data_IF_976631046258
#
_entry.id   IF_976631046258
#
_cell.length_a   1.000
_cell.length_b   1.000
_cell.length_c   1.000
_cell.angle_alpha   90.00
_cell.angle_beta   90.00
_cell.angle_gamma   90.00
#
_symmetry.space_group_name_H-M   'P 1'
#
loop_
_entity.id
_entity.type
_entity.pdbx_description
1 polymer ?
#
# COMPACT_ATOMS: atom_id res chain seq x y z
N UNK A 1 -19.62 -8.79 -32.70
CA UNK A 1 -18.81 -7.64 -32.70
C UNK A 1 -18.12 -7.18 -31.53
N UNK A 2 -17.01 -7.07 -31.51
CA UNK A 2 -15.85 -6.77 -30.85
C UNK A 2 -16.23 -5.76 -29.63
N UNK A 3 -16.56 -5.91 -28.49
CA UNK A 3 -16.40 -5.20 -27.10
C UNK A 3 -15.51 -5.00 -27.13
N UNK A 4 -14.61 -3.47 -26.90
CA UNK A 4 -13.48 -3.09 -27.02
C UNK A 4 -13.31 -3.25 -25.61
N UNK A 5 -12.39 -4.20 -25.25
CA UNK A 5 -11.44 -4.02 -23.84
C UNK A 5 -10.58 -2.49 -23.79
N UNK A 6 -11.33 -1.86 -23.31
CA UNK A 6 -10.85 -0.94 -22.11
C UNK A 6 -9.50 -1.33 -21.44
N UNK A 7 -8.54 -1.51 -21.63
CA UNK A 7 -7.47 -1.30 -21.48
C UNK A 7 -7.07 -0.20 -20.63
N UNK A 8 -7.53 -0.20 -18.95
CA UNK A 8 -6.91 0.84 -18.49
C UNK A 8 -5.45 0.65 -18.14
N UNK A 9 -4.78 1.38 -18.65
CA UNK A 9 -3.10 1.27 -18.00
C UNK A 9 -3.47 2.10 -16.90
N UNK A 10 -4.02 1.27 -15.68
CA UNK A 10 -2.73 2.06 -14.51
C UNK A 10 -1.42 1.72 -15.06
N UNK A 11 -0.89 3.01 -15.15
CA UNK A 11 0.18 3.26 -15.60
C UNK A 11 0.90 3.41 -13.91
N UNK A 12 1.40 2.06 -14.05
CA UNK A 12 2.94 2.46 -12.77
C UNK A 12 3.77 3.16 -14.02
N UNK A 13 3.78 4.33 -12.94
CA UNK A 13 4.79 5.46 -13.44
C UNK A 13 5.08 6.29 -12.29
N UNK A 14 5.80 5.58 -11.94
CA UNK A 14 6.86 6.58 -10.83
C UNK A 14 7.54 7.66 -11.45
N UNK A 15 6.97 8.75 -11.70
CA UNK A 15 6.95 10.43 -11.95
C UNK A 15 7.69 10.79 -11.22
N UNK A 16 8.90 10.37 -11.45
CA UNK A 16 10.25 11.36 -11.24
C UNK A 16 10.20 12.74 -11.69
N UNK A 17 9.65 13.32 -10.29
CA UNK A 17 9.54 14.79 -9.84
C UNK A 17 11.38 15.27 -9.51
N UNK A 18 11.73 15.79 -10.58
CA UNK A 18 13.90 16.40 -10.56
C UNK A 18 13.02 18.01 -10.59
N UNK A 19 13.97 18.69 -9.41
CA UNK A 19 14.39 19.76 -9.47
C UNK A 19 13.31 20.49 -8.57
N UNK A 20 13.63 21.34 -7.64
CA UNK A 20 14.85 22.77 -7.91
C UNK A 20 15.23 22.88 -6.53
N UNK A 21 16.28 23.39 -6.90
CA UNK A 21 16.88 24.44 -5.24
C UNK A 21 18.09 23.90 -4.30
N UNK A 22 19.20 24.18 -5.08
CA UNK A 22 20.43 24.36 -4.58
C UNK A 22 20.65 26.00 -4.13
N UNK A 23 20.64 25.88 -2.48
CA UNK A 23 21.42 27.04 -1.67
C UNK A 23 22.32 27.08 -1.04
N UNK A 24 23.79 27.29 -1.31
CA UNK A 24 25.18 27.32 -0.41
C UNK A 24 24.76 28.69 -0.08
N UNK A 25 24.88 28.90 1.02
CA UNK A 25 25.16 29.10 2.37
C UNK A 25 26.08 29.35 2.90
N UNK A 26 27.48 29.67 3.04
CA UNK A 26 28.98 29.98 3.12
C UNK A 26 28.88 30.60 4.47
N UNK A 27 30.00 30.04 5.29
CA UNK A 27 30.17 31.10 6.84
C UNK A 27 30.71 30.46 7.88
N UNK A 28 32.25 30.43 7.74
CA UNK A 28 32.95 29.93 8.88
C UNK A 28 33.63 30.52 9.58
N UNK A 29 33.02 30.70 11.03
CA UNK A 29 33.89 31.29 12.07
C UNK A 29 34.33 29.80 13.10
N UNK A 30 35.39 30.12 13.91
CA UNK A 30 36.18 29.21 14.81
C UNK A 30 35.90 30.15 15.82
N UNK A 31 35.69 29.15 17.06
CA UNK A 31 35.19 29.72 18.21
C UNK A 31 36.02 28.88 19.32
N UNK A 32 36.97 29.88 19.82
CA UNK A 32 37.37 28.67 20.56
C UNK A 32 36.86 28.01 22.01
N UNK A 33 37.14 26.75 22.06
CA UNK A 33 36.17 26.01 23.52
C UNK A 33 37.08 25.81 24.65
N UNK A 34 37.16 26.04 25.73
CA UNK A 34 37.39 25.68 27.07
C UNK A 34 36.89 24.12 27.47
N UNK A 35 37.44 23.28 27.66
CA UNK A 35 37.28 21.99 27.80
C UNK A 35 35.95 21.76 29.29
N UNK A 36 35.18 21.80 30.16
CA UNK A 36 34.33 21.20 30.84
C UNK A 36 34.27 19.57 30.70
N UNK A 37 34.57 18.69 31.80
CA UNK A 37 34.32 17.55 31.74
C UNK A 37 33.28 17.29 32.38
N UNK A 38 31.92 16.73 31.51
CA UNK A 38 30.85 16.42 32.28
C UNK A 38 30.84 14.58 31.86
N UNK A 39 30.14 13.99 32.88
CA UNK A 39 30.79 12.31 33.07
C UNK A 39 29.46 12.06 32.06
N UNK A 40 29.84 11.36 30.69
CA UNK A 40 28.96 11.04 29.57
C UNK A 40 28.06 9.74 30.38
N UNK A 41 27.08 9.96 30.56
CA UNK A 41 26.18 8.48 30.73
C UNK A 41 25.89 8.00 29.11
N UNK A 42 26.35 7.04 29.00
CA UNK A 42 25.77 6.25 27.61
C UNK A 42 24.72 6.06 27.65
N UNK A 43 23.79 6.91 27.13
CA UNK A 43 22.38 6.79 26.90
C UNK A 43 22.54 6.30 25.27
N UNK A 44 22.41 4.76 25.12
CA UNK A 44 22.38 4.26 23.76
C UNK A 44 20.88 4.53 23.30
N UNK A 45 21.05 6.07 23.01
CA UNK A 45 19.77 6.68 22.24
C UNK A 45 19.90 5.34 20.56
N UNK A 46 19.18 4.33 20.53
CA UNK A 46 19.03 3.79 19.56
C UNK A 46 18.41 4.28 18.06
N UNK A 47 19.25 5.13 17.65
CA UNK A 47 18.79 5.88 16.48
C UNK A 47 18.19 4.83 15.52
N UNK A 48 17.03 5.06 14.92
CA UNK A 48 16.60 4.06 14.28
C UNK A 48 17.46 4.33 12.83
N UNK A 49 17.59 3.21 12.31
CA UNK A 49 18.79 3.25 10.73
C UNK A 49 18.06 4.28 10.22
N UNK A 50 18.89 5.17 9.69
CA UNK A 50 18.33 6.28 8.74
C UNK A 50 17.56 5.90 6.97
N UNK A 51 16.71 6.24 6.86
CA UNK A 51 16.00 5.30 5.72
C UNK A 51 16.51 6.11 4.37
N UNK A 52 16.42 5.43 3.52
CA UNK A 52 16.69 6.17 1.87
C UNK A 52 15.64 6.58 1.67
N UNK A 53 15.44 7.59 0.54
CA UNK A 53 14.18 7.94 -0.09
C UNK A 53 13.17 7.43 -0.40
N UNK A 54 13.62 6.21 -0.85
CA UNK A 54 12.74 5.20 -1.68
C UNK A 54 12.37 4.67 -0.40
N UNK A 55 12.45 4.20 0.82
CA UNK A 55 12.35 3.26 1.51
C UNK A 55 11.36 4.60 2.54
N UNK A 56 11.06 5.52 2.24
CA UNK A 56 10.60 6.68 3.39
C UNK A 56 8.96 7.03 1.66
N UNK A 57 9.62 6.79 0.51
CA UNK A 57 8.50 6.92 -0.35
C UNK A 57 7.68 6.03 0.09
N UNK A 58 7.99 4.64 0.15
CA UNK A 58 7.71 3.52 -0.08
C UNK A 58 6.45 3.26 1.08
N UNK A 59 7.00 3.57 2.07
CA UNK A 59 5.91 3.39 3.62
C UNK A 59 4.99 4.42 3.07
N UNK A 60 5.44 5.86 3.07
CA UNK A 60 4.06 6.69 2.89
C UNK A 60 3.22 6.51 2.14
N UNK A 61 3.29 6.02 0.42
CA UNK A 61 2.73 5.37 -0.01
C UNK A 61 2.10 4.29 -0.07
N UNK A 62 2.37 2.91 0.42
CA UNK A 62 1.55 1.54 1.19
C UNK A 62 0.61 2.38 1.99
N UNK A 63 0.61 3.32 3.02
CA UNK A 63 0.00 3.68 3.58
C UNK A 63 -1.42 4.48 3.33
N UNK A 64 -1.34 5.07 2.24
CA UNK A 64 -2.02 5.24 1.61
C UNK A 64 -2.88 4.49 0.48
N UNK A 65 -1.82 3.75 0.06
CA UNK A 65 -2.43 2.40 -0.86
C UNK A 65 -3.65 1.51 0.44
N UNK A 66 -3.41 1.22 1.37
CA UNK A 66 -4.01 0.59 1.87
C UNK A 66 -4.97 1.26 2.91
N UNK A 67 -4.91 2.22 2.57
CA UNK A 67 -6.29 3.18 2.88
C UNK A 67 -7.34 3.40 1.88
N UNK A 68 -6.90 3.29 0.76
CA UNK A 68 -7.32 3.37 -0.43
C UNK A 68 -8.16 1.68 -0.66
N UNK A 69 -7.53 0.76 -0.47
CA UNK A 69 -8.10 -0.63 -0.31
C UNK A 69 -9.27 -0.35 0.77
N UNK A 70 -8.69 -0.10 1.85
CA UNK A 70 -10.12 0.03 2.81
C UNK A 70 -11.51 0.43 2.53
N UNK A 71 -10.90 2.00 2.57
CA UNK A 71 -11.82 3.05 2.17
C UNK A 71 -12.80 2.77 0.91
N UNK A 72 -12.31 1.89 -0.29
CA UNK A 72 -13.26 1.24 -1.21
C UNK A 72 -14.08 0.44 -0.83
N UNK A 73 -13.66 -0.52 0.13
CA UNK A 73 -14.09 -1.69 0.85
C UNK A 73 -15.28 -0.94 1.95
N UNK A 74 -15.46 -0.29 2.36
CA UNK A 74 -16.51 0.04 3.26
C UNK A 74 -17.40 1.15 2.41
N UNK A 75 -16.68 1.87 1.72
CA UNK A 75 -17.91 2.41 0.62
C UNK A 75 -18.78 1.63 -0.26
N UNK A 76 -17.94 0.63 -0.94
CA UNK A 76 -18.87 -0.82 -1.43
C UNK A 76 -19.54 -1.41 -0.50
N UNK A 77 -19.42 -1.82 0.38
CA UNK A 77 -19.81 -2.16 1.62
C UNK A 77 -21.56 -1.77 1.99
N UNK A 78 -21.37 -0.08 1.78
CA UNK A 78 -22.83 0.23 1.95
C UNK A 78 -23.16 0.42 1.05
N UNK A 79 -23.21 0.25 -0.08
CA UNK A 79 -23.75 0.57 -1.63
C UNK A 79 -24.45 -1.13 -1.33
N UNK A 80 -23.45 -2.44 -1.56
CA UNK A 80 -24.00 -3.68 -1.88
C UNK A 80 -23.84 -4.23 -0.77
N UNK A 81 -24.23 -4.19 0.78
CA UNK A 81 -24.66 -4.51 1.70
C UNK A 81 -23.52 -6.63 1.64
N UNK A 82 -22.79 -6.50 1.29
CA UNK A 82 -21.82 -7.60 1.19
C UNK A 82 -21.02 -7.69 2.38
N UNK A 83 -20.78 -8.97 2.76
CA UNK A 83 -19.91 -9.29 4.14
C UNK A 83 -18.95 -9.33 3.94
N UNK A 84 -18.32 -9.65 2.51
CA UNK A 84 -16.77 -9.70 2.36
C UNK A 84 -16.24 -8.73 2.40
N UNK A 85 -16.93 -7.57 1.37
CA UNK A 85 -16.23 -6.39 1.70
C UNK A 85 -16.06 -5.66 3.17
N UNK A 86 -17.05 -5.73 4.27
CA UNK A 86 -16.66 -5.87 5.90
C UNK A 86 -15.67 -6.55 6.05
N UNK A 87 -15.26 -7.90 5.93
CA UNK A 87 -14.26 -8.07 6.59
C UNK A 87 -12.82 -7.89 5.77
N UNK A 88 -13.17 -7.99 4.75
CA UNK A 88 -11.47 -7.44 4.13
C UNK A 88 -11.50 -5.77 4.51
N UNK A 89 -12.04 -4.83 4.68
CA UNK A 89 -11.99 -3.64 4.88
C UNK A 89 -10.83 -4.00 6.71
N UNK A 90 -11.95 -4.67 7.41
CA UNK A 90 -10.80 -4.74 9.25
C UNK A 90 -9.75 -5.26 8.59
N UNK A 91 -9.19 -6.01 7.62
CA UNK A 91 -7.76 -6.68 7.44
C UNK A 91 -7.37 -5.87 7.13
N UNK A 92 -7.53 -4.86 6.15
CA UNK A 92 -6.99 -3.20 5.29
C UNK A 92 -6.78 -2.31 6.60
N UNK A 93 -7.28 -2.18 7.91
CA UNK A 93 -7.24 -1.60 9.08
C UNK A 93 -5.93 -2.45 9.04
N UNK A 94 -5.51 -3.12 9.84
CA UNK A 94 -5.12 -3.97 10.02
C UNK A 94 -3.54 -3.92 9.32
N UNK A 95 -3.84 -3.93 8.19
CA UNK A 95 -2.59 -3.14 7.43
C UNK A 95 -2.01 -2.06 7.44
N UNK A 96 -3.17 -1.23 7.31
CA UNK A 96 -2.46 0.24 7.71
C UNK A 96 -2.11 0.78 9.25
N UNK A 97 -2.53 -0.36 10.32
CA UNK A 97 -1.94 -0.16 11.38
C UNK A 97 -0.40 -0.63 11.40
N UNK A 98 -0.04 -1.96 10.50
CA UNK A 98 1.30 -2.09 10.50
C UNK A 98 2.43 -1.08 9.84
N UNK A 99 1.52 -0.71 8.66
CA UNK A 99 2.60 0.12 7.97
C UNK A 99 2.70 1.68 8.85
N UNK A 100 1.18 2.24 9.38
CA UNK A 100 2.02 3.08 10.58
C UNK A 100 2.85 2.62 12.01
N UNK A 101 3.09 1.45 11.88
CA UNK A 101 4.05 1.36 12.67
C UNK A 101 5.36 1.43 12.57
N UNK A 102 5.99 1.49 11.45
CA UNK A 102 6.73 2.30 10.43
C UNK A 102 7.05 3.47 10.35
N UNK A 103 6.07 3.98 10.08
CA UNK A 103 5.64 5.69 10.18
C UNK A 103 6.64 6.20 11.68
N UNK A 104 5.61 5.87 12.38
CA UNK A 104 5.92 6.04 14.18
C UNK A 104 7.29 5.86 14.25
N UNK A 105 7.93 4.70 13.64
CA UNK A 105 9.42 4.27 14.39
C UNK A 105 10.22 5.07 13.56
N UNK A 106 9.93 5.23 12.30
CA UNK A 106 11.20 6.21 12.16
C UNK A 106 10.73 7.93 11.78
N UNK A 107 9.77 8.18 12.66
CA UNK A 107 9.30 9.35 12.68
C UNK A 107 8.72 10.36 11.80
N UNK A 108 8.50 9.67 10.64
CA UNK A 108 7.98 9.95 9.60
C UNK A 108 6.39 10.64 9.72
N UNK A 109 6.08 11.77 8.92
CA UNK A 109 4.67 12.27 8.87
C UNK A 109 3.67 11.67 8.49
N UNK A 110 2.42 11.37 9.63
CA UNK A 110 1.77 10.56 8.51
C UNK A 110 0.41 10.62 7.51
N UNK A 111 0.55 10.51 6.20
CA UNK A 111 0.05 11.29 5.18
C UNK A 111 -1.64 10.72 5.83
N UNK A 112 -1.88 9.68 5.91
CA UNK A 112 -3.56 9.49 6.25
C UNK A 112 -3.77 10.12 7.60
N UNK A 113 -3.35 11.06 8.10
CA UNK A 113 -3.86 11.70 9.67
C UNK A 113 -4.37 13.00 9.53
N UNK A 114 -5.84 12.46 10.03
CA UNK A 114 -6.59 13.96 9.85
C UNK A 114 -7.93 13.56 8.26
N UNK A 115 -7.62 12.97 7.51
CA UNK A 115 -8.35 12.42 6.71
C UNK A 115 -9.54 11.63 7.10
N UNK A 116 -10.99 11.97 6.18
CA UNK A 116 -11.59 11.23 5.93
C UNK A 116 -11.89 9.95 5.32
N UNK A 117 -12.85 9.16 5.13
CA UNK A 117 -13.03 7.80 4.64
C UNK A 117 -13.16 8.56 2.46
N UNK A 118 -12.43 7.90 1.90
CA UNK A 118 -11.98 8.96 0.44
C UNK A 118 -11.42 9.83 0.52
N UNK A 119 -10.65 10.45 1.53
CA UNK A 119 -9.94 11.74 1.58
C UNK A 119 -8.16 11.35 1.08
N UNK A 120 -7.61 11.77 0.37
CA UNK A 120 -6.18 11.38 0.00
C UNK A 120 -5.38 12.39 0.23
N UNK A 121 -4.15 12.52 0.91
CA UNK A 121 -2.75 13.37 0.49
C UNK A 121 -2.66 13.13 -0.91
N UNK A 122 -2.07 12.08 -1.28
CA UNK A 122 -1.66 11.60 -2.56
C UNK A 122 -2.84 11.84 -3.57
N UNK A 123 -2.34 12.86 -4.98
CA UNK A 123 -3.29 12.76 -5.68
C UNK A 123 -3.83 12.10 -6.47
N UNK A 124 -2.64 11.01 -6.96
CA UNK A 124 -2.82 10.08 -7.57
C UNK A 124 -4.04 9.26 -7.17
N UNK A 125 -3.88 8.37 -5.86
CA UNK A 125 -4.33 7.79 -4.78
C UNK A 125 -5.71 8.36 -4.75
N UNK A 126 -6.25 9.66 -4.61
CA UNK A 126 -7.69 10.19 -4.76
C UNK A 126 -7.94 9.98 -5.90
N UNK A 127 -7.70 10.49 -7.31
CA UNK A 127 -8.25 10.03 -8.51
C UNK A 127 -8.56 8.57 -8.53
N UNK A 128 -7.38 7.57 -8.18
CA UNK A 128 -7.84 6.23 -8.34
C UNK A 128 -9.08 5.63 -7.09
N UNK A 129 -9.18 6.08 -6.02
CA UNK A 129 -10.15 5.86 -5.29
C UNK A 129 -11.70 6.64 -6.15
N UNK A 130 -11.63 7.57 -6.29
CA UNK A 130 -13.04 8.06 -7.21
C UNK A 130 -13.17 7.01 -8.34
N UNK A 131 -12.46 6.43 -9.33
CA UNK A 131 -12.44 5.92 -10.51
C UNK A 131 -12.93 4.21 -10.28
N UNK A 132 -12.33 3.93 -9.25
CA UNK A 132 -12.67 2.48 -8.48
C UNK A 132 -14.20 2.35 -7.72
N UNK A 133 -14.44 3.36 -6.94
CA UNK A 133 -15.63 3.40 -6.35
C UNK A 133 -16.89 3.61 -7.39
N UNK A 134 -16.55 4.52 -8.58
CA UNK A 134 -17.53 4.91 -9.81
C UNK A 134 -17.61 3.69 -10.27
N UNK A 135 -16.77 2.67 -10.94
CA UNK A 135 -16.68 1.31 -11.08
C UNK A 135 -17.74 0.25 -10.43
N UNK A 136 -17.35 0.13 -9.30
CA UNK A 136 -17.65 -0.87 -8.22
C UNK A 136 -18.63 -0.67 -7.87
N UNK A 137 -19.67 0.41 -8.51
CA UNK A 137 -21.33 0.98 -7.92
C UNK A 137 -21.94 0.49 -8.89
N UNK A 138 -21.63 0.34 -10.19
CA UNK A 138 -21.95 -0.39 -11.52
C UNK A 138 -22.81 -1.61 -11.20
N UNK A 139 -22.31 -2.24 -10.56
CA UNK A 139 -22.72 -3.53 -10.56
C UNK A 139 -22.15 -4.54 -9.23
N UNK A 140 -22.85 -5.46 -8.92
CA UNK A 140 -21.80 -6.16 -7.81
C UNK A 140 -20.55 -7.50 -8.51
N UNK A 141 -20.84 -7.58 -9.28
CA UNK A 141 -20.03 -8.06 -10.64
C UNK A 141 -18.75 -6.91 -10.64
N UNK A 142 -18.73 -6.04 -11.33
CA UNK A 142 -18.54 -4.57 -10.92
C UNK A 142 -17.20 -4.71 -9.45
N UNK A 143 -18.28 -4.31 -8.50
CA UNK A 143 -17.71 -4.25 -7.29
C UNK A 143 -16.94 -5.58 -6.80
N UNK A 144 -16.99 -6.66 -7.20
CA UNK A 144 -15.87 -7.83 -6.60
C UNK A 144 -14.55 -7.90 -7.77
N UNK A 145 -14.68 -7.53 -9.39
CA UNK A 145 -13.77 -7.35 -9.89
C UNK A 145 -12.47 -5.64 -9.32
N UNK A 146 -13.17 -4.96 -9.05
CA UNK A 146 -12.72 -3.86 -8.07
C UNK A 146 -12.11 -4.07 -7.37
N UNK A 147 -12.07 -5.27 -6.66
CA UNK A 147 -11.94 -6.10 -5.59
C UNK A 147 -10.17 -6.43 -6.04
N UNK A 148 -10.81 -7.32 -6.38
CA UNK A 148 -9.45 -8.30 -7.16
C UNK A 148 -8.34 -7.30 -7.85
N UNK A 149 -9.10 -6.49 -8.03
CA UNK A 149 -8.07 -4.84 -9.05
C UNK A 149 -7.08 -4.65 -8.26
N UNK A 150 -7.60 -4.20 -6.56
CA UNK A 150 -6.98 -3.52 -5.90
C UNK A 150 -5.81 -4.75 -5.38
N UNK A 151 -6.12 -5.59 -5.12
CA UNK A 151 -5.42 -6.67 -4.71
C UNK A 151 -3.94 -7.39 -5.12
N UNK A 152 -4.52 -6.83 -6.74
CA UNK A 152 -3.66 -7.06 -7.60
C UNK A 152 -2.08 -6.11 -7.81
N UNK A 153 -3.02 -4.50 -7.42
CA UNK A 153 -1.80 -3.98 -7.97
C UNK A 153 -1.44 -3.87 -6.06
N UNK A 154 -1.73 -4.00 -5.21
CA UNK A 154 -1.07 -3.43 -3.99
C UNK A 154 0.10 -4.95 -3.77
N UNK A 155 0.03 -6.31 -4.68
CA UNK A 155 1.03 -6.99 -4.49
C UNK A 155 1.72 -7.03 -5.37
N UNK A 156 1.65 -6.32 -6.58
CA UNK A 156 2.59 -5.74 -7.69
C UNK A 156 3.52 -4.35 -6.82
N UNK A 157 2.70 -3.49 -5.96
CA UNK A 157 3.38 -2.60 -5.56
C UNK A 157 4.35 -2.92 -4.28
N UNK A 158 4.17 -3.67 -3.47
CA UNK A 158 4.77 -4.72 -2.74
C UNK A 158 6.01 -5.45 -3.03
N UNK A 159 5.93 -6.15 -4.05
CA UNK A 159 7.00 -7.11 -4.76
C UNK A 159 8.02 -5.76 -5.35
N UNK A 160 7.66 -5.05 -5.56
CA UNK A 160 8.31 -4.00 -6.31
C UNK A 160 9.26 -2.95 -4.82
N UNK A 161 8.49 -2.95 -3.97
CA UNK A 161 9.02 -1.64 -2.68
C UNK A 161 10.10 -3.08 -2.03
N UNK A 162 9.63 -4.88 -1.60
CA UNK A 162 10.74 -5.52 -1.59
C UNK A 162 12.17 -5.92 -1.99
N UNK A 163 12.17 -4.80 -3.20
CA UNK A 163 13.83 -4.90 -4.19
C UNK A 163 14.27 -3.57 -3.60
N UNK A 164 13.67 -3.14 -2.86
CA UNK A 164 14.33 -1.41 -2.54
C UNK A 164 14.47 -1.44 -1.06
N UNK A 165 14.55 -2.00 -0.57
CA UNK A 165 15.16 -2.28 0.76
C UNK A 165 15.70 -3.62 1.44
N UNK A 166 16.30 -3.68 2.69
CA UNK A 166 17.07 -4.64 3.32
C UNK A 166 16.64 -4.81 4.46
N UNK A 167 16.07 -3.79 5.16
CA UNK A 167 15.41 -3.59 6.78
C UNK A 167 14.64 -4.69 7.15
N UNK A 168 14.87 -5.43 8.03
CA UNK A 168 14.47 -6.42 8.26
C UNK A 168 12.79 -6.32 8.98
N UNK A 169 12.87 -5.28 9.63
CA UNK A 169 11.17 -4.30 10.07
C UNK A 169 10.15 -4.14 8.82
N UNK A 170 10.51 -3.43 8.06
CA UNK A 170 10.00 -3.30 6.51
C UNK A 170 9.53 -4.35 5.86
N UNK A 171 10.77 -5.39 5.47
CA UNK A 171 10.60 -6.39 4.96
C UNK A 171 9.11 -7.24 5.62
N UNK A 172 9.64 -7.57 6.89
CA UNK A 172 8.91 -7.91 7.69
C UNK A 172 6.87 -7.45 7.47
N UNK A 173 7.04 -6.22 7.32
CA UNK A 173 5.31 -6.03 7.40
C UNK A 173 5.11 -6.17 5.63
N UNK A 174 5.80 -5.52 4.71
CA UNK A 174 5.08 -5.61 3.39
C UNK A 174 5.27 -7.27 3.39
N UNK A 175 6.50 -7.91 3.39
CA UNK A 175 5.90 -9.93 3.52
C UNK A 175 4.29 -9.98 3.97
N UNK A 176 4.12 -9.35 4.80
CA UNK A 176 2.81 -9.38 5.80
C UNK A 176 1.13 -9.00 4.86
N UNK A 177 1.48 -7.88 4.52
CA UNK A 177 0.38 -7.13 3.66
C UNK A 177 0.50 -8.25 2.01
N UNK A 178 1.88 -8.59 1.96
CA UNK A 178 1.71 -9.33 0.60
C UNK A 178 0.92 -10.47 0.44
N UNK A 179 1.11 -10.99 1.12
CA UNK A 179 -0.30 -12.24 2.20
C UNK A 179 -1.26 -12.22 2.83
N UNK A 180 -1.69 -11.18 2.99
CA UNK A 180 -3.15 -10.76 3.51
C UNK A 180 -3.47 -10.32 1.56
N UNK A 181 -3.01 -9.50 1.06
CA UNK A 181 -3.52 -9.28 -0.08
C UNK A 181 -3.65 -10.39 -1.47
N UNK A 182 -3.10 -11.14 -1.05
CA UNK A 182 -3.36 -12.75 -1.76
C UNK A 182 -4.11 -13.46 -1.53
N UNK A 183 -4.77 -13.24 -0.27
CA UNK A 183 -5.73 -14.35 0.79
C UNK A 183 -6.94 -13.22 0.14
N UNK A 184 -6.87 -12.14 -0.31
CA UNK A 184 -8.26 -11.23 -0.36
C UNK A 184 -8.42 -11.44 -2.20
N UNK A 185 -7.13 -11.44 -2.88
CA UNK A 185 -7.12 -11.56 -4.30
C UNK A 185 -8.24 -13.56 -3.91
N UNK A 186 -7.98 -14.28 -3.80
CA UNK A 186 -8.41 -15.74 -3.72
C UNK A 186 -9.84 -14.90 -3.06
N UNK A 187 -10.10 -14.30 -2.57
CA UNK A 187 -11.61 -14.29 -1.69
C UNK A 187 -12.37 -13.19 -2.82
N UNK A 188 -12.03 -12.35 -3.76
CA UNK A 188 -12.85 -11.58 -4.64
C UNK A 188 -12.91 -12.29 -5.74
N UNK A 189 -11.77 -13.09 -6.51
CA UNK A 189 -11.37 -14.01 -7.09
C UNK A 189 -12.43 -15.20 -7.60
N UNK A 190 -12.95 -15.44 -6.12
CA UNK A 190 -13.56 -16.82 -5.74
C UNK A 190 -15.27 -16.29 -5.87
N UNK A 191 -15.40 -15.26 -5.68
CA UNK A 191 -16.91 -14.20 -5.59
C UNK A 191 -17.33 -13.89 -6.90
N UNK A 192 -16.21 -13.56 -7.57
CA UNK A 192 -16.61 -13.01 -9.11
C UNK A 192 -17.24 -13.91 -9.95
N UNK A 193 -16.29 -15.32 -9.55
CA UNK A 193 -16.04 -16.18 -10.76
C UNK A 193 -17.06 -16.59 -10.65
N UNK A 194 -17.86 -16.99 -9.21
CA UNK A 194 -19.26 -18.03 -9.16
C UNK A 194 -20.52 -16.89 -9.50
N UNK A 195 -20.44 -15.95 -9.15
CA UNK A 195 -21.72 -14.59 -9.34
C UNK A 195 -21.74 -14.49 -11.29
N UNK A 196 -20.30 -14.59 -12.08
CA UNK A 196 -20.80 -14.49 -13.04
C UNK A 196 -20.44 -15.51 -14.38
N UNK A 197 -20.25 -17.00 -13.73
CA UNK A 197 -19.59 -17.74 -14.26
C UNK A 197 -18.41 -18.17 -15.61
N UNK A 198 -17.56 -16.81 -15.14
CA UNK A 198 -16.64 -16.80 -15.67
C UNK A 198 -15.42 -17.33 -15.35
N UNK A 199 -14.65 -17.34 -16.02
CA UNK A 199 -13.05 -17.28 -15.15
C UNK A 199 -12.09 -15.92 -15.22
N UNK A 200 -11.85 -15.77 -14.10
CA UNK A 200 -10.92 -14.37 -13.66
C UNK A 200 -9.50 -14.52 -14.71
N UNK A 201 -9.35 -13.09 -14.90
CA UNK A 201 -8.16 -13.58 -15.82
C UNK A 201 -7.13 -12.06 -15.33
N UNK A 202 -5.92 -11.79 -14.99
CA UNK A 202 -5.25 -11.64 -13.97
C UNK A 202 -5.42 -10.09 -14.73
N UNK A 203 -4.94 -9.00 -14.41
CA UNK A 203 -4.71 -7.57 -15.15
C UNK A 203 -3.66 -6.77 -15.23
N UNK A 204 -2.94 -7.01 -13.68
CA UNK A 204 -1.92 -6.86 -13.46
C UNK A 204 -0.77 -7.64 -13.07
N UNK A 205 -0.86 -8.92 -12.34
CA UNK A 205 -0.38 -9.60 -12.15
C UNK A 205 0.19 -10.71 -13.55
N UNK A 206 1.58 -11.13 -13.58
CA UNK A 206 1.67 -12.13 -14.88
C UNK A 206 1.08 -13.55 -14.66
N UNK A 207 0.82 -14.09 -15.68
CA UNK A 207 -0.16 -15.25 -15.59
C UNK A 207 0.93 -16.16 -14.39
N UNK A 208 1.95 -16.13 -14.77
CA UNK A 208 2.64 -17.31 -13.77
C UNK A 208 2.53 -16.91 -12.42
N UNK A 209 2.47 -15.78 -11.87
CA UNK A 209 2.49 -15.32 -9.94
C UNK A 209 1.37 -15.21 -10.16
N UNK A 210 0.47 -14.89 -10.55
CA UNK A 210 -1.31 -15.28 -10.39
C UNK A 210 -1.54 -16.57 -10.35
N UNK A 211 -1.00 -17.22 -10.99
CA UNK A 211 -1.68 -18.97 -10.68
C UNK A 211 -0.73 -19.22 -9.78
N UNK A 212 0.28 -18.68 -9.59
CA UNK A 212 1.16 -19.28 -7.99
C UNK A 212 0.34 -19.17 -6.58
N UNK A 213 -0.43 -17.61 -6.57
CA UNK A 213 -1.00 -16.97 -5.56
C UNK A 213 -2.38 -17.81 -5.42
N UNK A 214 -3.07 -18.25 -6.57
CA UNK A 214 -4.24 -19.18 -6.70
C UNK A 214 -4.32 -20.41 -6.22
N UNK A 215 -2.87 -21.16 -6.37
CA UNK A 215 -2.65 -22.47 -6.20
C UNK A 215 -2.46 -22.80 -4.29
N UNK A 216 -1.99 -21.65 -3.47
CA UNK A 216 -2.01 -20.90 -2.44
C UNK A 216 -3.34 -21.37 -1.27
N UNK A 217 -2.77 -22.09 0.03
CA UNK A 217 -4.17 -22.45 0.61
C UNK A 217 -4.63 -21.17 1.33
N UNK A 218 -5.78 -20.64 1.36
CA UNK A 218 -6.19 -20.31 2.33
C UNK A 218 -6.04 -20.19 3.25
N UNK A 219 -5.49 -19.04 4.31
CA UNK A 219 -5.04 -18.86 5.40
C UNK A 219 -3.45 -19.22 5.54
N UNK A 220 -3.01 -19.86 4.57
CA UNK A 220 -1.24 -20.33 4.28
C UNK A 220 -0.45 -19.62 4.63
N UNK A 221 -0.34 -18.37 5.47
CA UNK A 221 0.60 -17.64 5.90
C UNK A 221 0.54 -16.86 7.61
N UNK A 222 -0.76 -17.76 7.67
CA UNK A 222 -0.60 -17.67 9.88
C UNK A 222 0.82 -17.35 10.39
N UNK A 223 1.15 -16.47 10.96
CA UNK A 223 2.17 -16.76 11.86
C UNK A 223 3.46 -16.00 12.01
N UNK A 224 3.78 -14.70 12.42
CA UNK A 224 4.77 -14.41 13.50
C UNK A 224 4.05 -13.94 14.85
#
# INVERSE_FOLDING_TARGET
MRTGTLLFVVSLSIAAVLLIGLVWVGGVEAGTRTPFFFPMILSHTSSAPTLTPEEVEGILYMREEEKLARDVYLTLYDTWNTPIFQNISRSEQQHMDMVKSLIDRYHLSDPAEGNDIGEFTNQTLQQLYDQLVAKGKTSLADAFYVGATIEEVDIVDLLERLEQTDKADIVQVYNSLKCGSGNHLRAYVSQWEHLTGQTYEPQYLSEELYQEIMSGQQGGCGGH
#
